data_IF_150079809675
#
_entry.id   IF_150079809675
#
_cell.length_a   1.000
_cell.length_b   1.000
_cell.length_c   1.000
_cell.angle_alpha   90.00
_cell.angle_beta   90.00
_cell.angle_gamma   90.00
#
_symmetry.space_group_name_H-M   'P 1'
#
loop_
_entity.id
_entity.type
_entity.pdbx_description
1 polymer ?
#
# COMPACT_ATOMS: atom_id res chain seq x y z
N UNK A 1 -5.62 24.80 -29.77
CA UNK A 1 -5.12 24.99 -28.13
C UNK A 1 -5.38 23.69 -27.37
N UNK A 2 -4.42 22.57 -27.45
CA UNK A 2 -4.80 21.99 -26.49
C UNK A 2 -4.94 22.35 -25.09
N UNK A 3 -6.30 21.89 -24.82
CA UNK A 3 -6.68 22.22 -22.84
C UNK A 3 -6.01 21.65 -22.50
N UNK A 4 -4.41 21.95 -21.69
CA UNK A 4 -3.77 21.19 -20.67
C UNK A 4 -5.09 21.00 -19.63
N UNK A 5 -5.65 19.77 -19.56
CA UNK A 5 -6.85 19.64 -18.39
C UNK A 5 -5.36 19.24 -17.40
N UNK A 6 -6.09 21.03 -16.30
CA UNK A 6 -4.99 20.43 -15.07
C UNK A 6 -5.46 19.61 -14.10
N UNK A 7 -3.81 18.21 -13.87
CA UNK A 7 -3.93 17.13 -13.65
C UNK A 7 -4.82 17.66 -11.71
N UNK A 8 -5.40 17.22 -11.09
CA UNK A 8 -6.81 17.29 -10.17
C UNK A 8 -5.28 17.55 -9.28
N UNK A 9 -5.59 18.79 -7.70
CA UNK A 9 -4.48 18.95 -7.15
C UNK A 9 -4.35 17.56 -5.95
N UNK A 10 -3.56 17.12 -5.70
CA UNK A 10 -3.16 15.82 -5.10
C UNK A 10 -4.14 16.40 -3.59
N UNK A 11 -4.62 15.55 -3.15
CA UNK A 11 -5.20 15.97 -1.70
C UNK A 11 -3.66 15.42 -0.60
N UNK A 12 -4.08 16.41 0.62
CA UNK A 12 -3.16 15.84 1.84
C UNK A 12 -3.44 14.46 2.41
N UNK A 13 -4.61 13.81 2.07
CA UNK A 13 -5.21 12.45 2.44
C UNK A 13 -4.00 11.58 1.61
N UNK A 14 -4.22 11.71 0.32
CA UNK A 14 -2.98 10.86 -0.54
C UNK A 14 -1.81 11.11 -0.17
N UNK A 15 -1.36 12.25 0.47
CA UNK A 15 0.17 12.22 0.42
C UNK A 15 0.30 11.52 1.38
N UNK A 16 -0.62 11.71 2.79
CA UNK A 16 -0.82 10.44 4.08
C UNK A 16 -0.33 9.32 4.05
N UNK A 17 -1.84 8.63 3.30
CA UNK A 17 -1.45 7.19 2.85
C UNK A 17 -0.15 6.75 2.28
N UNK A 18 0.47 7.48 1.32
CA UNK A 18 1.49 7.49 0.29
C UNK A 18 2.74 7.13 1.55
N UNK A 19 2.83 7.65 2.42
CA UNK A 19 3.63 8.02 3.59
C UNK A 19 3.92 7.00 4.50
N UNK A 20 2.59 6.88 4.99
CA UNK A 20 2.12 5.75 5.81
C UNK A 20 2.42 4.31 5.01
N UNK A 21 1.82 3.90 4.45
CA UNK A 21 2.41 2.84 3.89
C UNK A 21 3.74 2.53 3.15
N UNK A 22 4.26 3.65 2.77
CA UNK A 22 5.92 3.80 3.00
C UNK A 22 6.80 2.94 4.42
N UNK A 23 6.57 3.81 5.40
CA UNK A 23 6.76 3.74 6.93
C UNK A 23 6.80 1.80 6.93
N UNK A 24 4.93 2.10 6.78
CA UNK A 24 5.00 0.84 7.11
C UNK A 24 5.44 -0.80 6.41
N UNK A 25 6.20 -0.53 5.27
CA UNK A 25 6.23 -1.15 4.20
C UNK A 25 7.71 -1.61 4.18
N UNK A 26 8.66 -0.64 5.27
CA UNK A 26 9.69 -0.68 5.54
C UNK A 26 9.85 -1.47 7.16
N UNK A 27 8.61 -1.23 7.91
CA UNK A 27 8.88 -1.76 9.20
C UNK A 27 8.28 -3.02 9.06
N UNK A 28 7.27 -3.27 7.91
CA UNK A 28 6.79 -4.57 7.42
C UNK A 28 8.31 -5.46 6.96
N UNK A 29 8.72 -5.08 6.00
CA UNK A 29 10.21 -5.46 5.71
C UNK A 29 11.50 -6.20 7.19
N UNK A 30 10.97 -5.06 7.88
CA UNK A 30 12.21 -5.48 8.83
C UNK A 30 11.99 -6.42 10.01
N UNK A 31 10.82 -6.46 10.33
CA UNK A 31 10.04 -7.01 11.17
C UNK A 31 9.86 -8.42 10.80
N UNK A 32 9.18 -8.83 9.75
CA UNK A 32 9.45 -10.10 9.11
C UNK A 32 10.84 -10.98 8.76
N UNK A 33 11.87 -10.16 8.43
CA UNK A 33 13.22 -10.58 8.56
C UNK A 33 13.55 -10.97 10.25
N UNK A 34 13.41 -10.11 10.75
CA UNK A 34 13.39 -10.32 12.51
C UNK A 34 13.03 -11.46 12.99
N UNK A 35 11.52 -11.64 13.06
CA UNK A 35 10.49 -12.77 13.26
C UNK A 35 11.03 -14.13 12.92
N UNK A 36 10.97 -14.13 11.20
CA UNK A 36 11.39 -15.42 10.92
C UNK A 36 12.94 -15.74 11.24
N UNK A 37 14.10 -14.68 11.82
CA UNK A 37 14.93 -15.53 12.34
C UNK A 37 15.04 -16.03 13.50
N UNK A 38 14.64 -14.85 14.41
CA UNK A 38 13.78 -15.49 16.18
C UNK A 38 12.83 -16.69 15.77
N UNK A 39 11.92 -17.21 14.73
CA UNK A 39 11.65 -18.46 14.96
C UNK A 39 12.52 -19.69 14.32
N UNK A 40 13.01 -19.42 13.54
CA UNK A 40 14.12 -20.50 12.70
C UNK A 40 14.93 -21.15 14.43
N UNK A 41 15.53 -20.39 14.66
CA UNK A 41 16.80 -20.19 15.86
C UNK A 41 16.18 -20.58 16.77
N UNK A 42 14.86 -20.14 17.52
CA UNK A 42 13.96 -20.36 18.57
C UNK A 42 13.53 -21.68 18.82
N UNK A 43 13.14 -22.39 17.22
CA UNK A 43 11.91 -22.80 17.90
C UNK A 43 12.49 -24.39 16.71
N UNK A 44 14.29 -24.46 16.94
CA UNK A 44 14.22 -26.13 16.67
C UNK A 44 14.01 -26.27 15.14
N UNK A 45 13.43 -25.92 14.14
CA UNK A 45 12.74 -25.59 12.89
C UNK A 45 11.42 -26.02 12.62
N UNK A 46 10.89 -26.04 14.02
CA UNK A 46 9.50 -25.96 14.17
C UNK A 46 9.00 -24.99 13.61
N UNK A 47 9.69 -23.87 13.08
CA UNK A 47 9.22 -22.58 13.16
C UNK A 47 8.79 -22.36 11.11
N UNK A 48 9.68 -23.84 10.59
CA UNK A 48 9.37 -24.03 9.25
C UNK A 48 7.67 -24.20 8.65
N UNK A 49 7.66 -25.07 9.80
CA UNK A 49 5.59 -25.04 9.51
C UNK A 49 4.60 -23.51 9.45
N UNK A 50 5.65 -23.08 10.58
CA UNK A 50 5.18 -21.52 10.81
C UNK A 50 5.44 -20.43 9.32
N UNK A 51 6.87 -21.26 8.52
CA UNK A 51 7.08 -19.82 7.81
C UNK A 51 5.85 -19.27 6.64
N UNK A 52 5.02 -19.82 6.73
CA UNK A 52 3.98 -19.12 5.45
C UNK A 52 3.16 -18.16 6.01
N UNK A 53 3.19 -18.21 7.68
CA UNK A 53 2.99 -16.99 8.74
C UNK A 53 3.91 -15.83 8.61
N UNK A 54 5.05 -16.15 8.65
CA UNK A 54 6.19 -15.68 8.99
C UNK A 54 6.81 -14.33 8.20
N UNK A 55 6.46 -15.27 6.66
CA UNK A 55 6.77 -14.55 5.30
C UNK A 55 5.96 -13.65 4.99
N UNK A 56 4.44 -13.29 5.23
CA UNK A 56 3.40 -12.88 5.13
C UNK A 56 3.91 -11.35 5.04
N UNK A 57 3.97 -10.74 6.17
CA UNK A 57 4.46 -9.23 6.90
C UNK A 57 5.33 -8.77 5.58
N UNK A 58 6.73 -10.05 5.07
CA UNK A 58 7.59 -9.25 4.25
C UNK A 58 7.25 -9.26 3.02
N UNK A 59 6.28 -10.12 2.47
CA UNK A 59 5.87 -10.07 1.01
C UNK A 59 4.83 -8.73 0.88
N UNK A 60 3.99 -8.43 2.05
CA UNK A 60 3.59 -7.61 2.13
C UNK A 60 3.92 -6.48 2.47
N UNK A 61 4.90 -6.19 2.95
CA UNK A 61 6.28 -4.94 3.11
C UNK A 61 6.56 -4.41 1.39
N UNK A 62 6.59 -5.24 0.25
CA UNK A 62 7.49 -4.93 -0.70
C UNK A 62 6.32 -4.34 -1.05
N UNK A 63 5.27 -5.12 -1.43
CA UNK A 63 3.74 -4.44 -2.13
C UNK A 63 3.61 -3.17 -1.62
N UNK A 64 3.59 -2.87 -0.31
CA UNK A 64 3.37 -1.68 0.13
C UNK A 64 4.45 -0.40 0.01
N UNK A 65 5.90 -1.04 0.02
CA UNK A 65 6.72 -0.07 -0.75
C UNK A 65 6.46 0.42 -2.27
N UNK A 66 6.38 -0.80 -2.90
CA UNK A 66 6.18 -0.63 -4.60
C UNK A 66 4.83 0.29 -4.75
N UNK A 67 3.46 0.12 -3.83
CA UNK A 67 2.80 1.12 -4.35
C UNK A 67 2.71 2.46 -3.41
N UNK A 68 3.74 2.83 -2.38
CA UNK A 68 3.97 4.14 -2.07
C UNK A 68 4.82 4.75 -2.94
N UNK A 69 5.59 4.04 -3.49
CA UNK A 69 6.47 4.82 -4.51
C UNK A 69 5.98 5.34 -5.70
N UNK A 70 4.83 4.66 -6.32
CA UNK A 70 4.15 4.96 -7.22
C UNK A 70 3.44 6.20 -7.08
N UNK A 71 2.77 6.25 -5.57
CA UNK A 71 1.77 7.52 -5.25
C UNK A 71 3.24 8.69 -4.45
N UNK A 72 4.01 8.66 -4.44
CA UNK A 72 4.74 9.92 -3.70
C UNK A 72 4.64 10.30 -4.62
N UNK A 73 5.23 10.48 -6.15
CA UNK A 73 5.48 11.53 -7.12
C UNK A 73 4.54 12.32 -7.02
N UNK A 74 4.74 13.92 -7.40
CA UNK A 74 3.63 14.75 -7.70
C UNK A 74 3.13 14.52 -9.15
N UNK A 75 3.48 13.58 -10.01
CA UNK A 75 3.21 13.32 -11.07
C UNK A 75 3.26 11.86 -11.64
N UNK A 76 1.89 11.04 -10.90
CA UNK A 76 1.58 9.60 -10.56
C UNK A 76 2.23 9.12 -12.76
N UNK A 77 3.22 8.32 -13.09
CA UNK A 77 3.74 8.00 -14.54
C UNK A 77 3.01 7.20 -14.25
N UNK A 78 2.46 6.18 -14.02
CA UNK A 78 1.10 5.34 -14.40
C UNK A 78 -0.10 5.56 -13.72
N UNK A 79 -1.09 5.01 -14.25
CA UNK A 79 -2.73 4.99 -13.43
C UNK A 79 -2.25 4.21 -12.44
N UNK A 80 -2.41 4.49 -11.31
CA UNK A 80 -2.78 3.69 -9.90
C UNK A 80 -4.01 3.59 -9.47
N UNK A 81 -4.40 2.67 -9.71
CA UNK A 81 -5.50 2.09 -8.69
C UNK A 81 -5.94 2.58 -6.98
N UNK A 82 -6.45 2.88 -6.47
CA UNK A 82 -7.23 3.05 -5.17
C UNK A 82 -7.62 1.29 -4.52
N UNK A 83 -6.69 0.28 -4.51
CA UNK A 83 -6.64 -1.16 -4.04
C UNK A 83 -6.87 -1.12 -2.30
N UNK A 84 -7.99 -1.22 -1.93
CA UNK A 84 -8.51 -1.80 -0.63
C UNK A 84 -7.33 -2.55 0.15
N UNK A 85 -7.22 -4.16 -0.95
CA UNK A 85 -6.30 -4.77 -0.78
C UNK A 85 -5.64 -4.97 0.10
N UNK A 86 -4.44 -4.01 -0.07
CA UNK A 86 -2.91 -3.53 0.81
C UNK A 86 -3.15 -3.29 2.52
N UNK A 87 -4.35 -2.29 2.60
CA UNK A 87 -5.03 -1.77 3.92
C UNK A 87 -5.69 -3.53 4.60
N UNK A 88 -6.59 -4.39 4.03
CA UNK A 88 -6.91 -5.37 4.52
C UNK A 88 -6.02 -6.33 4.63
N UNK A 89 -4.80 -6.43 4.23
CA UNK A 89 -3.78 -7.70 4.01
C UNK A 89 -2.86 -6.92 5.33
N UNK A 90 -2.75 -5.51 5.82
CA UNK A 90 -2.04 -5.03 6.69
C UNK A 90 -2.79 -5.53 7.81
N UNK A 91 -4.11 -5.15 8.08
CA UNK A 91 -5.29 -5.76 9.25
C UNK A 91 -4.90 -7.48 9.15
N UNK A 92 -4.81 -7.89 8.38
CA UNK A 92 -4.47 -9.90 8.32
C UNK A 92 -3.32 -10.22 9.06
N UNK A 93 -2.48 -9.08 8.78
CA UNK A 93 -0.92 -9.16 9.56
C UNK A 93 -0.74 -9.39 11.15
N UNK A 94 -2.21 -9.15 11.61
CA UNK A 94 -2.07 -9.20 13.46
C UNK A 94 -1.59 -10.79 13.25
N UNK A 95 -2.01 -11.68 12.54
CA UNK A 95 -2.03 -13.14 12.51
C UNK A 95 -0.72 -13.33 12.92
N UNK A 96 0.38 -12.64 12.38
CA UNK A 96 1.49 -12.68 12.64
C UNK A 96 2.05 -11.67 14.23
N UNK A 97 1.11 -11.09 14.51
CA UNK A 97 1.70 -10.30 15.87
C UNK A 97 2.31 -8.98 15.20
N UNK A 98 1.90 -8.37 14.49
CA UNK A 98 2.55 -7.13 14.13
C UNK A 98 1.42 -6.09 13.59
N UNK A 99 0.83 -5.41 14.97
CA UNK A 99 0.13 -4.65 15.80
C UNK A 99 -0.08 -3.82 15.23
N UNK A 100 1.42 -3.02 14.52
CA UNK A 100 1.77 -1.56 13.98
C UNK A 100 1.35 -1.76 12.58
N UNK A 101 1.16 -2.94 12.10
CA UNK A 101 0.67 -2.83 10.56
C UNK A 101 -0.94 -2.68 10.64
N UNK A 102 -1.54 -3.46 11.78
CA UNK A 102 -3.18 -3.35 12.29
C UNK A 102 -3.10 -2.27 11.64
N UNK A 103 -2.67 -1.05 12.72
CA UNK A 103 -3.33 0.17 13.07
C UNK A 103 -3.02 1.19 11.76
N UNK A 104 -2.16 0.58 11.13
CA UNK A 104 -1.48 1.98 9.59
C UNK A 104 -2.68 1.15 8.92
N UNK A 105 -3.04 -0.37 8.67
CA UNK A 105 -4.21 -0.75 7.86
C UNK A 105 -5.78 0.19 8.14
N UNK A 106 -6.03 0.08 9.33
CA UNK A 106 -7.30 0.97 9.90
C UNK A 106 -7.25 2.52 9.10
N UNK A 107 -6.41 3.00 9.18
CA UNK A 107 -6.21 4.45 8.85
C UNK A 107 -6.15 4.43 7.53
N UNK A 108 -5.38 3.79 6.74
CA UNK A 108 -5.26 3.11 5.43
C UNK A 108 -6.85 3.42 4.43
N UNK A 109 -7.05 2.55 5.20
CA UNK A 109 -8.59 1.91 4.83
C UNK A 109 -10.07 2.73 5.13
N UNK A 110 -9.52 3.75 5.96
CA UNK A 110 -10.30 4.77 6.34
C UNK A 110 -10.07 6.24 5.09
N UNK A 111 -8.60 6.45 4.92
CA UNK A 111 -8.71 7.30 3.93
C UNK A 111 -8.57 6.70 2.18
N UNK A 112 -8.61 5.33 2.32
CA UNK A 112 -9.43 5.38 1.11
C UNK A 112 -10.70 4.99 0.89
N UNK A 113 -11.71 5.20 1.43
CA UNK A 113 -12.96 5.07 1.47
C UNK A 113 -13.07 7.07 1.69
N UNK A 114 -12.34 7.62 1.60
CA UNK A 114 -12.83 9.04 1.61
C UNK A 114 -13.03 9.34 0.53
N UNK A 115 -14.34 10.07 0.42
CA UNK A 115 -14.63 10.69 -1.50
C UNK A 115 -13.66 11.36 -2.10
N UNK A 116 -12.94 12.24 -0.79
CA UNK A 116 -11.94 13.39 -1.71
C UNK A 116 -11.30 12.51 -2.84
N UNK A 117 -10.13 11.45 -1.77
CA UNK A 117 -9.52 10.39 -2.43
C UNK A 117 -10.15 9.47 -3.42
N UNK A 118 -10.89 9.15 -3.32
CA UNK A 118 -11.75 8.17 -4.39
C UNK A 118 -11.96 9.47 -5.54
N UNK A 119 -12.33 10.48 -5.67
CA UNK A 119 -12.81 11.44 -6.99
C UNK A 119 -11.15 11.93 -7.62
N UNK A 120 -9.83 12.05 -6.66
CA UNK A 120 -8.47 11.61 -7.02
C UNK A 120 -8.30 10.95 -8.12
N UNK A 121 -8.26 9.78 -7.75
CA UNK A 121 -8.12 8.63 -8.26
C UNK A 121 -9.16 7.98 -9.37
N UNK A 122 -10.14 8.94 -9.23
CA UNK A 122 -10.87 8.56 -10.29
C UNK A 122 -10.26 9.30 -11.69
N UNK A 123 -10.41 10.75 -11.44
CA UNK A 123 -9.75 11.89 -12.20
C UNK A 123 -8.67 11.36 -12.51
N UNK A 124 -7.88 11.13 -11.92
CA UNK A 124 -6.70 10.74 -12.52
C UNK A 124 -6.23 9.35 -13.57
N UNK A 125 -7.00 8.39 -13.39
CA UNK A 125 -7.40 7.57 -14.08
C UNK A 125 -8.05 7.85 -15.34
N UNK A 126 -9.00 8.27 -15.57
CA UNK A 126 -10.16 9.33 -16.38
C UNK A 126 -8.70 10.01 -17.88
N UNK A 127 -7.96 10.51 -16.81
CA UNK A 127 -6.60 11.50 -17.67
C UNK A 127 -5.83 10.24 -18.48
N UNK A 128 -5.45 9.25 -17.89
CA UNK A 128 -4.53 8.19 -18.66
C UNK A 128 -5.32 7.37 -19.43
N UNK A 129 -6.47 7.57 -19.73
CA UNK A 129 -7.45 6.76 -20.80
C UNK A 129 -7.24 7.06 -22.05
N UNK A 130 -7.03 6.82 -23.32
CA UNK A 130 -6.83 6.87 -24.83
C UNK A 130 -8.05 7.80 -25.13
N UNK A 131 -7.70 8.79 -25.39
CA UNK A 131 -9.00 9.70 -26.22
C UNK A 131 -10.08 8.91 -27.06
N UNK A 132 -11.57 8.40 -26.13
CA UNK A 132 -12.10 7.06 -27.25
C UNK A 132 -12.66 7.68 -27.85
N UNK A 133 -11.89 7.43 -29.51
CA UNK A 133 -12.25 7.94 -31.16
C UNK A 133 -13.76 7.12 -31.01
N UNK A 134 -14.72 8.50 -31.34
CA UNK A 134 -16.23 7.97 -31.56
C UNK A 134 -16.32 7.31 -32.69
N UNK A 135 -16.07 6.59 -32.99
CA UNK A 135 -16.94 5.98 -34.06
C UNK A 135 -18.49 5.93 -34.49
#
# INVERSE_FOLDING_TARGET
MASYASLPQKPDKVQAIAIMILVNGILNIMYGIIFTLVVIFGSFFLGVVCAPLTILPTVLGIFEVIYATKLIPTYPTQPVKPTQTIPILEIVAILSGNFVSLIVGILNLVFFNDPEVEAYFAALNAQTSPPQTIE
#
